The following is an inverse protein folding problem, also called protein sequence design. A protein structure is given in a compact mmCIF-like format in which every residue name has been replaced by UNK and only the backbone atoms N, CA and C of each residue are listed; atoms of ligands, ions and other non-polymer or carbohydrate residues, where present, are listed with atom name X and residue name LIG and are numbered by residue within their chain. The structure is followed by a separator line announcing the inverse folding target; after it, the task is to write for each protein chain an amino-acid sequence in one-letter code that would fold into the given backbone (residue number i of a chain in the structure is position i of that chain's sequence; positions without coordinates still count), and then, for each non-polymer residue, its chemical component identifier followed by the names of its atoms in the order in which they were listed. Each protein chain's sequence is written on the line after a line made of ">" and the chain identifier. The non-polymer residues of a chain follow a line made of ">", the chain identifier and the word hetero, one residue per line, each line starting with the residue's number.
data_IF_101315803171
#
_entry.id   IF_101315803171
#
_cell.length_a   1.000
_cell.length_b   1.000
_cell.length_c   1.000
_cell.angle_alpha   90.00
_cell.angle_beta   90.00
_cell.angle_gamma   90.00
#
_symmetry.space_group_name_H-M   'P 1'
#
loop_
_entity.id
_entity.type
_entity.pdbx_description
1 polymer ?
#
# COMPACT_ATOMS: atom_id res chain seq x y z
N UNK A 1 4.77 7.55 -26.59
CA UNK A 1 5.11 7.91 -24.61
C UNK A 1 5.60 6.35 -24.76
N UNK A 2 6.84 6.06 -24.37
CA UNK A 2 7.18 4.61 -23.53
C UNK A 2 7.43 5.04 -22.11
N UNK A 3 6.27 4.73 -21.46
CA UNK A 3 6.01 4.81 -20.27
C UNK A 3 6.61 3.21 -19.53
N UNK A 4 6.88 2.84 -18.11
CA UNK A 4 7.48 2.22 -17.61
C UNK A 4 7.12 2.48 -16.33
N UNK A 5 6.25 1.32 -15.77
CA UNK A 5 5.52 1.17 -14.10
C UNK A 5 6.07 0.74 -13.43
N UNK A 6 7.42 1.13 -13.10
CA UNK A 6 8.75 0.53 -12.06
C UNK A 6 8.47 1.06 -10.39
N UNK A 7 7.44 1.96 -9.99
CA UNK A 7 7.04 2.64 -8.56
C UNK A 7 7.84 3.66 -8.18
N UNK A 8 7.28 4.27 -7.65
CA UNK A 8 7.92 5.64 -7.16
C UNK A 8 9.26 6.01 -6.89
N UNK A 9 10.06 4.66 -5.95
CA UNK A 9 11.49 4.74 -6.34
C UNK A 9 12.66 4.84 -7.11
N UNK A 10 12.10 3.77 -8.22
CA UNK A 10 12.63 3.28 -9.11
C UNK A 10 12.23 4.82 -10.14
N UNK A 11 11.34 5.09 -10.30
CA UNK A 11 10.85 6.68 -11.29
C UNK A 11 11.27 7.58 -10.75
N UNK A 12 11.04 7.95 -9.02
CA UNK A 12 12.40 9.04 -8.67
C UNK A 12 14.06 9.02 -8.97
N UNK A 13 14.52 7.53 -9.02
CA UNK A 13 15.91 7.32 -9.07
C UNK A 13 16.12 7.92 -10.83
N UNK A 14 15.42 7.32 -11.44
CA UNK A 14 15.86 7.63 -12.94
C UNK A 14 15.79 8.85 -13.46
N UNK A 15 14.86 9.60 -12.69
CA UNK A 15 14.46 11.30 -12.83
C UNK A 15 15.89 12.08 -12.39
N UNK A 16 16.65 11.51 -11.26
CA UNK A 16 17.66 12.50 -10.87
C UNK A 16 18.77 11.79 -11.51
N UNK A 17 19.03 10.22 -12.35
CA UNK A 17 19.93 10.07 -13.06
C UNK A 17 19.79 10.72 -14.47
N UNK A 18 19.09 11.47 -14.74
CA UNK A 18 18.55 11.89 -15.71
C UNK A 18 18.68 10.79 -16.93
N UNK A 19 18.27 9.60 -17.04
CA UNK A 19 17.69 8.73 -18.05
C UNK A 19 16.38 8.06 -18.36
N UNK A 20 15.36 9.66 -17.91
CA UNK A 20 14.37 9.73 -18.38
C UNK A 20 13.75 11.23 -18.59
N UNK A 21 13.07 11.81 -19.44
CA UNK A 21 12.64 12.65 -19.61
C UNK A 21 12.06 13.39 -18.58
N UNK A 22 10.89 12.19 -18.16
CA UNK A 22 9.91 12.49 -16.40
C UNK A 22 9.77 11.76 -16.19
N UNK A 23 9.52 11.53 -14.18
CA UNK A 23 9.01 10.62 -13.72
C UNK A 23 7.90 11.05 -12.94
N UNK A 24 6.89 9.54 -12.64
CA UNK A 24 5.65 9.84 -11.96
C UNK A 24 6.35 8.99 -10.45
N UNK A 25 5.58 9.75 -9.74
CA UNK A 25 5.28 9.19 -7.68
C UNK A 25 4.45 9.46 -7.32
N UNK A 26 3.73 8.84 -6.60
CA UNK A 26 2.85 8.98 -5.70
C UNK A 26 3.18 9.95 -4.43
N UNK A 27 4.40 9.73 -4.14
CA UNK A 27 4.71 10.63 -2.68
C UNK A 27 5.73 12.03 -3.14
N UNK A 28 5.25 12.82 -2.75
CA UNK A 28 6.33 14.49 -3.08
C UNK A 28 7.93 14.17 -2.60
N UNK A 29 8.50 14.70 -4.16
CA UNK A 29 9.95 14.63 -3.73
C UNK A 29 10.33 15.15 -2.30
N UNK A 30 11.44 15.10 -1.33
CA UNK A 30 11.89 15.53 -0.79
C UNK A 30 13.13 16.34 -1.25
N UNK A 31 13.10 17.78 -0.18
CA UNK A 31 14.41 18.49 -0.91
C UNK A 31 15.44 18.58 -0.75
N UNK A 32 16.11 17.38 0.23
CA UNK A 32 17.12 16.74 -0.34
C UNK A 32 17.42 15.53 -1.52
N UNK A 33 16.25 15.35 -2.38
CA UNK A 33 15.82 15.00 -3.41
C UNK A 33 16.02 15.75 -4.65
N UNK A 34 15.03 16.69 -4.41
CA UNK A 34 15.15 18.26 -5.63
C UNK A 34 16.39 18.55 -5.64
N UNK A 35 17.36 18.38 -4.64
CA UNK A 35 18.56 19.24 -4.49
C UNK A 35 19.70 18.23 -5.68
N UNK A 36 19.54 16.94 -6.01
CA UNK A 36 20.50 16.28 -6.68
C UNK A 36 19.65 16.41 -8.29
N UNK A 37 18.88 16.73 -8.19
CA UNK A 37 18.30 17.19 -9.86
C UNK A 37 18.95 17.93 -10.40
N UNK A 38 20.20 18.19 -11.11
CA UNK A 38 20.61 19.13 -12.26
C UNK A 38 20.26 20.00 -12.67
N UNK A 39 19.17 19.62 -13.56
CA UNK A 39 18.48 19.92 -14.22
C UNK A 39 17.07 21.14 -14.12
N UNK A 40 16.80 21.21 -12.76
CA UNK A 40 15.80 21.37 -11.76
C UNK A 40 14.58 20.64 -12.14
N UNK A 41 13.75 20.83 -11.63
CA UNK A 41 12.45 20.04 -11.65
C UNK A 41 11.20 21.43 -11.03
N UNK A 42 10.18 20.62 -11.70
CA UNK A 42 8.76 20.84 -11.81
C UNK A 42 7.89 20.10 -11.47
N UNK A 43 7.36 19.66 -9.54
CA UNK A 43 6.51 18.58 -9.34
C UNK A 43 5.35 19.16 -9.32
N UNK A 44 4.40 18.63 -10.36
CA UNK A 44 2.72 19.19 -10.70
C UNK A 44 1.85 17.57 -10.75
N UNK A 45 0.97 17.89 -9.63
CA UNK A 45 0.02 17.05 -9.05
C UNK A 45 -1.28 16.69 -10.40
N UNK A 46 -1.01 15.78 -10.98
CA UNK A 46 -1.28 15.25 -12.15
C UNK A 46 -3.00 13.86 -12.11
N UNK A 47 -2.72 13.40 -11.10
CA UNK A 47 -4.72 12.67 -10.85
C UNK A 47 -4.18 12.10 -9.41
N UNK A 48 -5.19 11.86 -8.34
CA UNK A 48 -5.35 10.79 -7.27
C UNK A 48 -5.80 9.74 -7.31
N UNK A 49 -5.00 9.05 -6.41
CA UNK A 49 -6.18 7.73 -6.33
C UNK A 49 -6.16 7.17 -4.67
N UNK A 50 -7.36 6.41 -4.50
CA UNK A 50 -7.53 5.52 -3.11
C UNK A 50 -6.27 4.38 -2.96
N UNK A 51 -5.90 3.95 -1.61
CA UNK A 51 -5.25 2.94 -0.93
C UNK A 51 -6.21 2.11 -0.93
N UNK A 52 -6.90 0.71 -1.23
CA UNK A 52 -7.87 -0.27 -0.42
C UNK A 52 -6.64 -1.28 0.57
N UNK A 53 -7.46 -1.29 1.86
CA UNK A 53 -7.25 -3.05 1.99
C UNK A 53 -7.74 -3.99 1.09
N UNK A 54 -7.26 -4.58 -0.06
CA UNK A 54 -7.62 -5.95 -0.84
C UNK A 54 -7.26 -7.01 -0.37
N UNK A 55 -8.31 -8.03 -0.38
CA UNK A 55 -8.41 -9.12 0.15
C UNK A 55 -8.82 -10.28 -0.61
N UNK A 56 -9.07 -11.50 -0.34
CA UNK A 56 -9.30 -12.68 -1.25
C UNK A 56 -9.96 -13.58 0.13
N UNK A 57 -11.26 -13.41 0.70
CA UNK A 57 -11.82 -14.58 1.68
C UNK A 57 -13.20 -13.99 1.03
N UNK A 58 -14.00 -14.60 -0.01
CA UNK A 58 -15.36 -14.90 -0.31
C UNK A 58 -15.83 -14.67 1.14
N UNK A 59 -17.43 -14.61 0.76
CA UNK A 59 -18.22 -14.91 2.58
C UNK A 59 -18.07 -13.65 3.35
N UNK A 60 -16.91 -13.55 3.56
CA UNK A 60 -16.31 -12.23 4.21
C UNK A 60 -16.69 -10.95 4.27
N UNK A 61 -17.47 -9.92 4.99
CA UNK A 61 -17.38 -8.34 4.71
C UNK A 61 -16.58 -7.75 5.76
N UNK A 62 -15.36 -7.73 5.67
CA UNK A 62 -14.63 -7.19 6.62
C UNK A 62 -14.64 -5.93 6.63
N UNK A 63 -14.77 -5.57 8.17
CA UNK A 63 -14.53 -3.94 8.96
C UNK A 63 -13.60 -3.79 9.58
N UNK A 64 -12.58 -3.17 9.16
CA UNK A 64 -11.65 -3.08 10.16
C UNK A 64 -11.58 -1.91 10.96
N UNK A 65 -11.49 -1.43 12.03
CA UNK A 65 -11.10 -0.70 13.21
C UNK A 65 -9.71 0.04 12.71
N UNK A 66 -9.31 1.28 13.05
CA UNK A 66 -8.18 2.21 12.87
C UNK A 66 -6.86 0.51 13.28
N UNK A 67 -7.22 0.46 14.80
CA UNK A 67 -6.22 -0.60 15.45
C UNK A 67 -5.90 -2.04 14.55
N UNK A 68 -7.03 -2.73 14.34
CA UNK A 68 -7.23 -3.71 13.87
C UNK A 68 -6.65 -3.71 12.51
N UNK A 69 -6.59 -2.51 11.52
CA UNK A 69 -6.08 -1.99 10.20
C UNK A 69 -4.30 -2.31 10.83
N UNK A 70 -3.75 -1.31 11.86
CA UNK A 70 -2.69 -1.58 11.99
C UNK A 70 -2.25 -2.59 12.48
N UNK A 71 -2.92 -3.53 13.14
CA UNK A 71 -2.54 -5.13 13.48
C UNK A 71 -2.52 -6.00 12.84
N UNK A 72 -3.42 -5.98 11.63
CA UNK A 72 -3.47 -6.93 10.44
C UNK A 72 -2.02 -6.49 9.92
N UNK A 73 -1.65 -5.32 9.31
CA UNK A 73 -0.33 -4.86 8.88
C UNK A 73 0.87 -5.12 9.53
N UNK A 74 0.96 -5.08 10.77
CA UNK A 74 2.10 -6.34 11.54
C UNK A 74 1.83 -7.63 11.85
N UNK A 75 0.86 -7.89 11.27
CA UNK A 75 0.43 -9.43 11.56
C UNK A 75 0.27 -9.93 12.66
N UNK A 76 -0.08 -9.07 13.98
CA UNK A 76 -0.41 -9.35 15.36
C UNK A 76 -1.77 -10.12 14.98
N UNK A 77 -2.63 -9.59 14.17
CA UNK A 77 -4.11 -10.39 13.45
C UNK A 77 -3.50 -11.28 12.42
N UNK A 78 -3.95 -12.46 12.40
CA UNK A 78 -3.09 -13.43 11.20
C UNK A 78 -4.41 -14.29 11.06
N UNK A 79 -4.96 -14.37 11.70
CA UNK A 79 -6.13 -15.17 11.32
C UNK A 79 -7.68 -14.08 11.11
N UNK A 80 -8.31 -14.84 10.04
CA UNK A 80 -9.55 -14.09 9.69
C UNK A 80 -10.70 -14.43 10.82
N UNK A 81 -10.74 -15.04 11.76
CA UNK A 81 -11.45 -15.38 12.75
C UNK A 81 -11.99 -13.95 13.82
N UNK A 82 -10.90 -13.27 13.84
CA UNK A 82 -10.17 -12.00 15.18
C UNK A 82 -10.51 -10.97 14.29
N UNK A 83 -11.07 -11.19 13.16
CA UNK A 83 -12.02 -9.95 12.65
C UNK A 83 -13.34 -10.59 12.20
N UNK A 84 -14.21 -11.18 12.92
CA UNK A 84 -15.31 -11.83 12.30
C UNK A 84 -15.82 -12.97 11.52
N UNK A 85 -14.75 -13.17 11.13
CA UNK A 85 -15.18 -14.23 9.52
C UNK A 85 -14.62 -15.50 10.08
N UNK A 86 -14.71 -16.78 9.03
CA UNK A 86 -14.36 -17.66 9.29
C UNK A 86 -13.06 -18.02 9.90
N UNK A 87 -12.68 -19.39 10.25
CA UNK A 87 -11.23 -19.41 10.77
C UNK A 87 -10.57 -20.32 9.76
N UNK A 88 -9.68 -19.34 8.78
CA UNK A 88 -8.86 -19.31 8.18
C UNK A 88 -7.48 -18.70 7.97
N UNK A 89 -6.08 -19.33 8.09
CA UNK A 89 -5.32 -18.32 8.31
C UNK A 89 -5.14 -17.21 7.36
N UNK A 90 -4.50 -15.89 7.97
CA UNK A 90 -4.63 -14.67 7.38
C UNK A 90 -3.30 -14.43 6.28
N UNK A 91 -2.81 -14.22 5.45
CA UNK A 91 -1.57 -14.16 4.75
C UNK A 91 -1.69 -12.54 4.45
N UNK A 92 -0.75 -11.50 5.20
CA UNK A 92 -0.37 -10.66 4.73
C UNK A 92 0.36 -10.56 3.26
N UNK A 93 0.05 -9.50 2.31
CA UNK A 93 0.99 -8.83 1.27
C UNK A 93 1.62 -7.71 0.83
N UNK A 94 2.92 -7.45 0.92
CA UNK A 94 2.83 -5.95 1.00
C UNK A 94 4.14 -5.69 -0.61
N UNK A 95 4.26 -4.28 -0.48
CA UNK A 95 5.04 -4.40 -1.21
C UNK A 95 6.69 -4.50 -1.04
N UNK A 96 7.41 -4.97 -2.55
CA UNK A 96 8.92 -5.54 -2.11
C UNK A 96 9.59 -4.38 -2.52
N UNK A 97 9.17 -3.34 -3.30
CA UNK A 97 9.84 -1.97 -4.08
C UNK A 97 9.79 -0.64 -3.45
N UNK A 98 10.52 -0.24 -4.03
CA UNK A 98 10.40 1.07 -3.27
C UNK A 98 9.14 1.97 -3.75
N UNK A 99 8.19 2.22 -2.86
CA UNK A 99 6.33 2.41 -3.52
C UNK A 99 6.08 3.67 -2.78
N UNK A 100 5.17 4.67 -3.77
CA UNK A 100 4.54 5.98 -2.96
C UNK A 100 3.62 4.77 -2.32
N UNK A 101 3.04 3.63 -2.88
CA UNK A 101 1.87 3.50 -2.28
C UNK A 101 1.88 3.04 -0.70
N UNK A 102 2.80 2.54 -0.62
CA UNK A 102 3.68 2.03 0.98
C UNK A 102 3.74 3.40 1.98
N UNK A 103 4.36 4.52 1.17
CA UNK A 103 4.83 5.61 2.02
C UNK A 103 3.41 6.34 2.25
N UNK A 104 2.37 6.28 1.32
CA UNK A 104 0.90 6.94 1.91
C UNK A 104 0.23 5.73 2.82
N UNK A 105 0.48 4.56 2.38
CA UNK A 105 -0.04 3.63 3.56
C UNK A 105 0.66 3.53 4.87
N UNK A 106 2.22 3.43 5.24
CA UNK A 106 2.37 3.75 6.44
C UNK A 106 2.42 5.01 6.91
N UNK A 107 2.01 6.00 6.33
CA UNK A 107 1.74 7.30 6.78
C UNK A 107 0.19 7.09 7.35
N UNK A 108 -0.79 6.59 6.64
CA UNK A 108 -2.09 6.11 7.33
C UNK A 108 -2.03 5.52 8.60
N UNK A 109 -1.28 4.46 8.27
CA UNK A 109 -0.59 3.73 9.84
C UNK A 109 -0.09 4.19 11.56
N UNK A 110 0.29 4.90 11.22
CA UNK A 110 1.29 5.78 11.95
C UNK A 110 0.07 6.59 12.64
N UNK A 111 -1.00 7.07 11.32
CA UNK A 111 -2.24 8.37 11.88
C UNK A 111 -2.97 7.24 12.83
N UNK A 112 -3.20 5.91 12.63
CA UNK A 112 -3.97 5.26 12.98
C UNK A 112 -4.01 4.94 14.52
N UNK A 113 -2.84 4.78 14.69
CA UNK A 113 -2.25 4.09 15.79
C UNK A 113 -0.96 4.14 16.70
N UNK A 114 -0.27 4.16 17.57
CA UNK A 114 0.38 4.14 18.27
C UNK A 114 1.27 2.72 18.76
N UNK A 115 0.53 2.19 18.01
CA UNK A 115 0.96 0.48 17.94
C UNK A 115 2.42 0.22 16.80
N UNK A 116 1.75 0.98 15.44
CA UNK A 116 2.67 1.22 14.24
C UNK A 116 4.01 1.89 14.90
N UNK A 117 4.90 1.12 14.44
CA UNK A 117 6.21 1.52 15.21
C UNK A 117 7.48 0.84 13.96
N UNK A 118 7.12 0.66 12.95
CA UNK A 118 7.61 0.25 11.40
C UNK A 118 8.28 1.77 10.66
N UNK A 119 7.34 2.84 11.50
CA UNK A 119 7.74 4.24 10.72
C UNK A 119 7.23 4.52 8.96
N UNK A 120 7.09 5.66 8.70
CA UNK A 120 6.71 6.06 7.34
C UNK A 120 7.51 6.21 6.17
N UNK A 121 7.50 5.69 5.24
CA UNK A 121 8.54 5.44 3.88
C UNK A 121 7.83 4.45 3.10
N UNK A 122 9.00 4.55 1.45
CA UNK A 122 8.50 3.89 0.78
C UNK A 122 9.12 2.26 0.56
N UNK A 123 9.97 2.19 1.84
CA UNK A 123 9.97 0.94 2.11
C UNK A 123 10.16 0.47 3.80
N UNK A 124 9.27 -0.01 4.05
CA UNK A 124 10.10 -0.65 5.90
C UNK A 124 9.97 -2.27 6.29
N UNK A 125 10.47 -2.83 7.48
CA UNK A 125 10.42 -3.77 7.71
C UNK A 125 9.43 -4.44 8.21
N UNK A 126 8.92 -5.32 7.33
CA UNK A 126 7.92 -5.78 7.39
C UNK A 126 7.74 -6.75 8.27
N UNK A 127 7.43 -7.24 9.47
CA UNK A 127 7.75 -8.43 10.61
C UNK A 127 6.88 -9.50 10.22
N UNK A 128 6.02 -9.44 8.87
CA UNK A 128 5.57 -10.96 8.53
C UNK A 128 4.97 -10.49 7.28
N UNK A 129 4.88 -11.81 5.90
CA UNK A 129 4.27 -11.66 4.99
C UNK A 129 4.81 -11.83 4.08
N UNK A 130 4.29 -11.72 2.39
CA UNK A 130 5.03 -11.73 1.26
C UNK A 130 5.42 -10.68 0.87
N UNK A 131 6.41 -9.96 0.10
CA UNK A 131 6.32 -9.15 -0.55
C UNK A 131 6.34 -9.46 -1.87
N UNK A 132 5.73 -8.46 -2.83
CA UNK A 132 5.69 -8.91 -4.21
C UNK A 132 5.85 -6.93 -4.78
N UNK A 133 6.45 -7.39 -5.90
CA UNK A 133 6.86 -6.25 -6.71
C UNK A 133 5.65 -5.63 -7.68
N UNK A 134 5.34 -4.27 -7.05
CA UNK A 134 4.12 -3.48 -7.93
C UNK A 134 3.38 -3.68 -7.11
N UNK A 135 2.06 -2.71 -7.86
CA UNK A 135 0.45 -3.00 -7.36
C UNK A 135 0.37 -4.11 -7.93
N UNK A 136 0.59 -4.37 -9.39
CA UNK A 136 0.11 -6.27 -10.03
C UNK A 136 0.71 -6.83 -9.32
N UNK A 137 1.98 -7.03 -8.98
CA UNK A 137 2.23 -8.40 -7.80
C UNK A 137 1.21 -8.47 -6.56
N UNK A 138 1.50 -7.51 -6.29
CA UNK A 138 0.64 -7.82 -4.95
C UNK A 138 -1.01 -8.13 -5.04
N UNK A 139 -1.51 -7.77 -6.35
CA UNK A 139 -2.85 -8.17 -6.79
C UNK A 139 -2.46 -9.19 -7.23
N UNK A 140 -1.63 -9.81 -7.57
CA UNK A 140 -1.45 -11.00 -8.21
C UNK A 140 -1.44 -12.31 -7.14
N UNK A 141 -0.71 -11.72 -6.09
CA UNK A 141 -0.45 -12.68 -4.69
C UNK A 141 -2.02 -12.91 -4.42
N UNK A 142 -2.62 -11.72 -3.66
CA UNK A 142 -3.98 -12.03 -3.56
C UNK A 142 -4.94 -12.25 -4.05
N UNK A 143 -4.76 -11.90 -5.70
CA UNK A 143 -6.41 -13.05 -6.46
C UNK A 143 -5.56 -14.98 -6.59
N UNK A 144 -4.69 -15.12 -6.29
CA UNK A 144 -3.94 -16.45 -6.50
C UNK A 144 -4.15 -17.03 -4.87
N UNK A 145 -4.12 -16.45 -3.87
CA UNK A 145 -4.04 -17.06 -2.11
C UNK A 145 -5.35 -16.88 -1.87
N UNK A 146 -6.33 -17.57 -1.34
CA UNK A 146 -7.10 -17.63 -0.63
C UNK A 146 -7.00 -17.07 0.94
N UNK A 147 -7.55 -16.04 1.35
CA UNK A 147 -6.85 -15.91 2.91
C UNK A 147 -5.98 -14.27 2.96
N UNK A 148 -5.48 -13.68 2.07
CA UNK A 148 -4.39 -13.66 1.39
C UNK A 148 -5.13 -11.70 1.68
N UNK A 149 -4.67 -11.44 1.85
CA UNK A 149 -4.68 -9.47 2.28
C UNK A 149 -3.24 -8.54 2.15
N UNK A 150 -3.52 -7.42 1.76
CA UNK A 150 -2.48 -6.10 1.17
C UNK A 150 -3.17 -4.89 1.11
N UNK A 151 -2.06 -4.49 0.77
CA UNK A 151 -2.82 -2.73 0.30
C UNK A 151 -2.22 -2.49 -1.16
N UNK A 152 -3.12 -2.16 -1.72
CA UNK A 152 -3.38 -1.70 -3.38
C UNK A 152 -4.19 -0.37 -3.72
N UNK A 153 -3.61 0.28 -5.07
CA UNK A 153 -4.10 1.26 -5.68
C UNK A 153 -5.92 0.51 -5.66
N UNK A 154 -7.27 1.23 -5.29
CA UNK A 154 -8.32 0.64 -5.81
C UNK A 154 -8.57 0.54 -7.11
N UNK A 155 -7.58 0.90 -8.02
CA UNK A 155 -8.00 0.45 -9.33
C UNK A 155 -7.70 -0.96 -9.21
N UNK A 156 -6.80 -1.73 -8.74
CA UNK A 156 -6.86 -3.04 -8.77
C UNK A 156 -7.52 -4.09 -7.56
N UNK A 157 -8.64 -3.47 -7.45
CA UNK A 157 -10.26 -3.99 -6.49
C UNK A 157 -10.88 -4.31 -7.27
N UNK A 158 -10.86 -5.56 -8.13
CA UNK A 158 -11.84 -5.96 -8.92
C UNK A 158 -11.84 -8.08 -8.47
N UNK A 159 -12.43 -8.54 -9.96
CA UNK A 159 -12.32 -10.16 -10.11
C UNK A 159 -12.29 -10.85 -8.36
N UNK A 160 -11.17 -11.36 -7.89
CA UNK A 160 -11.70 -11.94 -6.57
C UNK A 160 -10.83 -10.83 -5.41
N UNK A 161 -10.61 -9.85 -5.49
CA UNK A 161 -10.34 -8.65 -4.61
C UNK A 161 -11.56 -7.86 -3.97
N UNK A 162 -11.69 -7.94 -2.72
CA UNK A 162 -12.39 -7.68 -2.05
C UNK A 162 -11.93 -6.34 -1.66
N UNK A 163 -12.59 -5.30 -1.45
CA UNK A 163 -11.83 -4.18 -0.73
C UNK A 163 -12.15 -4.02 0.98
N UNK A 164 -11.77 -4.14 1.58
CA UNK A 164 -12.00 -3.49 3.42
C UNK A 164 -12.66 -2.81 3.39
N UNK A 165 -14.00 -2.42 4.28
CA UNK A 165 -14.26 -1.47 5.36
C UNK A 165 -13.28 -1.13 6.59
N UNK A 166 -12.63 0.40 6.16
CA UNK A 166 -11.94 0.49 7.56
C UNK A 166 -13.10 1.82 8.27
N UNK A 167 -12.64 2.03 9.29
CA UNK A 167 -12.92 2.53 10.33
C UNK A 167 -12.45 4.22 9.77
N UNK A 168 -12.91 5.24 9.64
CA UNK A 168 -12.02 6.75 9.25
C UNK A 168 -12.27 7.70 11.13
N UNK A 169 -11.26 8.27 11.09
CA UNK A 169 -11.34 9.42 12.53
C UNK A 169 -12.23 10.03 13.06
N UNK A 170 -13.36 9.81 12.14
CA UNK A 170 -15.48 10.18 12.80
C UNK A 170 -15.32 8.81 13.65
N UNK A 171 -15.02 7.52 13.69
CA UNK A 171 -15.44 6.39 13.96
C UNK A 171 -16.69 5.68 12.73
N UNK A 172 -16.78 6.58 11.88
CA UNK A 172 -17.70 6.09 10.42
C UNK A 172 -17.16 4.82 9.49
N UNK A 173 -17.83 3.85 9.54
CA UNK A 173 -16.59 2.64 8.81
C UNK A 173 -16.97 2.86 6.81
N UNK A 174 -16.13 3.01 6.30
CA UNK A 174 -16.11 3.46 4.85
C UNK A 174 -15.42 2.44 3.66
N UNK A 175 -15.70 2.24 2.63
CA UNK A 175 -14.69 1.97 1.68
C UNK A 175 -14.23 3.15 0.99
N UNK A 176 -13.14 2.45 0.22
CA UNK A 176 -12.22 3.58 -0.35
C UNK A 176 -12.50 3.67 -1.42
#
# INVERSE_FOLDING_TARGET
>A
VNYQAVGSGSGRKAFIDETVHFGATDDPMKESDIAKVKRGMVQIPMTGGTIAFGYNNPGCDVKLTQQQAVEVALGIINNWSQVGCDDQKMLWVYRSDGSGTTAAFTNSMQSFSKTWTLGVGKSVGWPSGVGAKGNAGVAGVITNTPGAIGYVNQSYVKDKILAATIQNKSGQFVKP
#
